data_IF_901097303551
#
_entry.id   IF_901097303551
#
_cell.length_a   1.000
_cell.length_b   1.000
_cell.length_c   1.000
_cell.angle_alpha   90.00
_cell.angle_beta   90.00
_cell.angle_gamma   90.00
#
_symmetry.space_group_name_H-M   'P 1'
#
loop_
_entity.id
_entity.type
_entity.pdbx_description
1 polymer ?
#
# COMPACT_ATOMS: atom_id res chain seq x y z
N UNK A 1 16.73 7.50 21.42
CA UNK A 1 17.08 7.14 20.04
C UNK A 1 16.16 5.78 19.81
N UNK A 2 16.66 4.63 20.68
CA UNK A 2 16.68 3.39 20.35
C UNK A 2 14.90 2.70 20.30
N UNK A 3 14.33 3.65 21.62
CA UNK A 3 13.34 3.51 22.18
C UNK A 3 11.85 3.99 20.99
N UNK A 4 12.59 5.37 20.23
CA UNK A 4 11.85 6.33 19.25
C UNK A 4 11.72 5.58 18.11
N UNK A 5 12.94 4.58 17.38
CA UNK A 5 12.92 3.73 16.35
C UNK A 5 12.29 2.76 16.32
N UNK A 6 11.77 1.87 17.96
CA UNK A 6 11.01 0.94 18.07
C UNK A 6 9.72 1.34 17.71
N UNK A 7 9.01 2.22 18.40
CA UNK A 7 8.08 2.98 18.42
C UNK A 7 7.28 2.93 16.72
N UNK A 8 8.15 4.08 16.07
CA UNK A 8 8.19 3.87 14.35
C UNK A 8 8.08 2.84 13.77
N UNK A 9 8.36 1.48 14.23
CA UNK A 9 8.40 0.29 13.40
C UNK A 9 7.11 -0.68 13.99
N UNK A 10 6.78 -0.36 14.69
CA UNK A 10 5.67 -1.07 15.41
C UNK A 10 4.50 -0.16 15.24
N UNK A 11 4.19 1.57 14.97
CA UNK A 11 2.97 1.95 14.34
C UNK A 11 3.36 1.70 12.51
N UNK A 12 4.26 1.78 11.89
CA UNK A 12 4.49 1.20 10.51
C UNK A 12 3.69 -0.36 10.92
N UNK A 13 4.35 -1.24 11.12
CA UNK A 13 3.68 -2.77 11.42
C UNK A 13 2.13 -2.62 11.41
N UNK A 14 1.48 -1.79 12.61
CA UNK A 14 -0.13 -1.79 12.77
C UNK A 14 -0.19 -1.15 11.19
N UNK A 15 0.17 -0.19 10.55
CA UNK A 15 -0.90 0.73 9.90
C UNK A 15 -0.69 -0.17 8.60
N UNK A 16 0.20 -1.32 8.36
CA UNK A 16 0.22 -2.48 7.26
C UNK A 16 -0.68 -3.63 7.57
N UNK A 17 -1.04 -3.72 8.59
CA UNK A 17 -1.62 -4.56 9.47
C UNK A 17 -3.22 -4.15 8.92
N UNK A 18 -3.58 -3.00 9.22
CA UNK A 18 -4.60 -2.67 8.55
C UNK A 18 -4.92 -2.08 7.33
N UNK A 19 -3.97 -1.90 6.28
CA UNK A 19 -4.09 -1.55 4.95
C UNK A 19 -4.73 -2.96 4.41
N UNK A 20 -5.89 -2.50 3.66
CA UNK A 20 -6.22 -3.70 2.86
C UNK A 20 -4.93 -3.91 1.53
N UNK A 21 -4.89 -4.96 0.97
CA UNK A 21 -3.67 -6.03 0.41
C UNK A 21 -4.48 -6.54 -0.63
N UNK A 22 -4.97 -6.02 -2.00
CA UNK A 22 -5.07 -7.09 -3.12
C UNK A 22 -3.56 -7.49 -4.47
N UNK A 23 -3.94 -8.24 -4.21
CA UNK A 23 -2.80 -9.01 -4.65
C UNK A 23 -3.71 -10.39 -6.00
N UNK A 24 -3.25 -9.60 -7.44
CA UNK A 24 -3.74 -9.95 -8.35
C UNK A 24 -3.31 -11.00 -8.67
N UNK A 25 -2.63 -12.33 -9.23
CA UNK A 25 -1.98 -13.17 -9.92
C UNK A 25 -2.09 -13.96 -10.70
N UNK A 26 -1.72 -14.13 -11.90
CA UNK A 26 -1.96 -15.27 -13.12
C UNK A 26 -0.27 -16.16 -13.64
N UNK A 27 -0.64 -16.93 -13.21
CA UNK A 27 0.76 -17.75 -13.86
C UNK A 27 0.20 -17.83 -15.44
N UNK A 28 -0.44 -17.19 -16.44
CA UNK A 28 -0.92 -17.31 -17.66
C UNK A 28 -0.88 -15.65 -18.16
N UNK A 29 -1.00 -14.99 -17.14
CA UNK A 29 -1.30 -13.37 -17.53
C UNK A 29 -0.09 -12.51 -16.78
N UNK A 30 1.36 -12.83 -17.09
CA UNK A 30 2.11 -12.23 -16.04
C UNK A 30 1.86 -10.49 -16.34
N UNK A 31 1.62 -10.22 -17.43
CA UNK A 31 1.59 -8.64 -17.71
C UNK A 31 0.59 -8.07 -16.41
N UNK A 32 -0.68 -8.72 -15.81
CA UNK A 32 -1.32 -8.53 -15.28
C UNK A 32 -1.08 -8.93 -14.08
N UNK A 33 -0.03 -9.31 -13.64
CA UNK A 33 0.24 -9.33 -11.97
C UNK A 33 0.45 -7.97 -11.47
N UNK A 34 -0.26 -7.79 -9.92
CA UNK A 34 -0.32 -6.78 -9.55
C UNK A 34 -0.40 -6.81 -8.03
N UNK A 35 0.03 -5.81 -7.55
CA UNK A 35 -0.57 -5.78 -6.00
C UNK A 35 -0.92 -4.31 -5.82
N UNK A 36 -1.66 -4.19 -4.60
CA UNK A 36 -2.14 -2.77 -4.28
C UNK A 36 -2.54 -2.71 -2.97
N UNK A 37 -1.87 -1.95 -2.35
CA UNK A 37 -2.39 -1.64 -1.02
C UNK A 37 -2.62 -0.12 -0.58
N UNK A 38 -3.85 -0.05 -0.02
CA UNK A 38 -4.78 0.73 0.17
C UNK A 38 -4.83 0.94 1.89
N UNK A 39 -3.84 2.47 2.51
CA UNK A 39 -3.59 2.54 4.34
C UNK A 39 -4.84 2.60 4.29
N UNK A 40 -5.25 2.73 5.71
CA UNK A 40 -6.35 3.36 6.55
C UNK A 40 -6.39 4.65 6.13
N UNK A 41 -7.80 4.87 6.40
CA UNK A 41 -8.08 6.32 6.43
C UNK A 41 -9.43 6.63 7.66
N UNK A 42 -9.56 7.67 8.04
CA UNK A 42 -10.16 8.46 8.75
C UNK A 42 -11.78 8.51 7.97
N UNK A 43 -11.52 8.54 6.68
CA UNK A 43 -12.82 8.59 5.29
C UNK A 43 -12.60 7.88 4.61
N UNK A 44 -13.50 6.60 3.97
CA UNK A 44 -13.33 5.87 3.31
C UNK A 44 -13.17 6.27 1.91
N UNK A 45 -13.68 7.13 1.59
CA UNK A 45 -13.27 7.84 -0.09
C UNK A 45 -11.75 8.16 0.11
N UNK A 46 -11.08 8.32 0.68
CA UNK A 46 -9.54 8.64 0.67
C UNK A 46 -8.64 8.30 1.63
N UNK A 47 -8.26 7.15 1.17
CA UNK A 47 -7.13 6.54 2.25
C UNK A 47 -5.35 7.74 2.53
N UNK A 48 -5.00 7.42 3.16
CA UNK A 48 -3.79 8.15 3.52
C UNK A 48 -3.13 7.86 2.36
N UNK A 49 -2.96 6.89 2.11
CA UNK A 49 -1.72 6.57 0.90
C UNK A 49 -1.94 5.23 0.49
N UNK A 50 -2.15 5.16 -1.13
CA UNK A 50 -2.25 4.36 -1.94
C UNK A 50 -1.27 3.65 -2.95
N UNK A 51 -1.11 2.79 -3.05
CA UNK A 51 0.25 2.28 -3.14
C UNK A 51 -0.12 1.27 -4.72
N UNK A 52 -0.33 1.10 -5.79
CA UNK A 52 -0.18 -0.04 -6.98
C UNK A 52 1.51 -0.10 -7.50
N UNK A 53 1.53 -1.47 -7.94
CA UNK A 53 2.70 -1.90 -8.48
C UNK A 53 2.36 -3.12 -9.26
N UNK A 54 2.85 -2.88 -10.81
CA UNK A 54 2.69 -3.80 -11.88
C UNK A 54 4.12 -3.90 -12.48
N UNK A 55 5.25 -4.89 -11.66
CA UNK A 55 6.47 -5.14 -11.98
C UNK A 55 6.66 -5.69 -13.64
N UNK A 56 5.23 -6.09 -14.57
CA UNK A 56 5.63 -6.48 -15.75
C UNK A 56 5.27 -5.22 -16.80
N UNK A 57 4.69 -4.44 -16.40
CA UNK A 57 4.12 -2.75 -16.88
C UNK A 57 5.16 -1.88 -16.38
N UNK A 58 5.62 -2.33 -15.40
CA UNK A 58 6.76 -1.10 -14.93
C UNK A 58 5.97 0.08 -14.08
N UNK A 59 4.85 -0.53 -14.21
CA UNK A 59 3.93 1.04 -13.35
C UNK A 59 3.74 0.96 -12.15
N UNK A 60 4.53 2.04 -11.61
CA UNK A 60 4.33 2.25 -9.90
C UNK A 60 3.60 3.52 -9.34
N UNK A 61 2.22 3.45 -9.02
CA UNK A 61 1.21 4.67 -9.13
C UNK A 61 1.69 4.48 -7.45
N UNK A 62 1.21 6.02 -7.17
CA UNK A 62 1.50 6.16 -6.00
C UNK A 62 0.55 7.36 -5.35
N UNK A 63 -0.70 7.27 -4.11
CA UNK A 63 -1.14 8.40 -4.34
C UNK A 63 -1.19 8.45 -2.69
N UNK A 64 -0.95 9.89 -2.22
CA UNK A 64 -1.77 10.55 -1.02
C UNK A 64 -2.81 10.95 -1.02
N UNK A 65 -3.42 10.59 0.60
CA UNK A 65 -4.83 11.25 0.44
C UNK A 65 -4.93 12.58 0.34
N UNK A 66 -6.48 13.40 0.81
CA UNK A 66 -6.69 13.84 0.19
C UNK A 66 -6.13 15.54 -0.18
N UNK A 67 -5.61 16.03 -1.84
CA UNK A 67 -5.13 16.84 -1.93
C UNK A 67 -4.00 16.81 -3.26
N UNK A 68 -3.90 15.77 -3.63
CA UNK A 68 -3.18 15.46 -5.21
C UNK A 68 -4.08 15.80 -6.08
#
# INVERSE_FOLDING_TARGET
MAALLKGLLLLVLVLLLLSEVKLSTSLYKYEDNQVEITFPSWRAEAPWYYLKWNPAKEEFIHRRGPGS
#
